data_IF_161160952986
#
_entry.id   IF_161160952986
#
_cell.length_a   1.000
_cell.length_b   1.000
_cell.length_c   1.000
_cell.angle_alpha   90.00
_cell.angle_beta   90.00
_cell.angle_gamma   90.00
#
_symmetry.space_group_name_H-M   'P 1'
#
loop_
_entity.id
_entity.type
_entity.pdbx_description
1 polymer ?
#
# COMPACT_ATOMS: atom_id res chain seq x y z
N UNK A 1 6.28 0.80 4.86
CA UNK A 1 5.53 0.16 3.87
C UNK A 1 3.93 -0.02 4.35
N UNK A 2 3.59 -0.75 5.32
CA UNK A 2 1.90 -0.97 5.49
C UNK A 2 1.69 0.30 5.73
N UNK A 3 1.90 1.23 6.99
CA UNK A 3 1.19 2.16 6.72
C UNK A 3 1.59 3.42 5.76
N UNK A 4 2.20 3.61 4.79
CA UNK A 4 1.90 4.22 3.83
C UNK A 4 0.52 3.73 2.67
N UNK A 5 0.65 2.57 2.67
CA UNK A 5 -0.64 2.37 1.55
C UNK A 5 -1.75 2.27 2.68
N UNK A 6 -1.97 2.74 3.75
CA UNK A 6 -2.93 2.68 5.19
C UNK A 6 -3.10 4.47 5.00
N UNK A 7 -1.93 4.99 4.90
CA UNK A 7 -2.49 6.51 4.85
C UNK A 7 -2.75 7.21 3.70
N UNK A 8 -2.29 6.59 2.60
CA UNK A 8 -3.09 6.79 1.06
C UNK A 8 -4.53 6.28 0.82
N UNK A 9 -4.78 4.98 1.18
CA UNK A 9 -6.27 4.56 1.94
C UNK A 9 -6.63 5.70 2.78
N UNK A 10 -6.51 6.25 4.06
CA UNK A 10 -6.86 7.34 4.69
C UNK A 10 -6.93 8.69 4.02
N UNK A 11 -6.28 8.38 3.27
CA UNK A 11 -6.89 9.35 2.09
C UNK A 11 -8.25 9.49 1.14
N UNK A 12 -8.94 8.40 1.21
CA UNK A 12 -9.70 7.95 -0.08
C UNK A 12 -8.96 7.36 -1.29
N UNK A 13 -7.94 7.44 -1.15
CA UNK A 13 -6.97 7.07 -2.56
C UNK A 13 -6.27 5.75 -2.18
N UNK A 14 -6.41 4.62 -3.35
CA UNK A 14 -5.60 4.21 -4.16
C UNK A 14 -4.46 4.06 -4.78
N UNK A 15 -3.27 2.97 -4.56
CA UNK A 15 -2.52 3.39 -6.05
C UNK A 15 -2.75 2.76 -7.22
N UNK A 16 -3.35 1.35 -7.56
CA UNK A 16 -4.41 0.96 -8.47
C UNK A 16 -3.28 0.21 -9.22
N UNK A 17 -2.18 0.51 -9.01
CA UNK A 17 -1.04 -0.22 -9.72
C UNK A 17 0.54 -0.54 -8.83
N UNK A 18 0.07 -0.22 -7.62
CA UNK A 18 1.20 -0.34 -6.29
C UNK A 18 2.46 -1.64 -6.81
N UNK A 19 3.53 -1.29 -7.42
CA UNK A 19 4.59 -2.41 -6.93
C UNK A 19 5.81 -1.81 -6.12
N UNK A 20 6.88 -2.36 -6.27
CA UNK A 20 8.35 -2.14 -6.24
C UNK A 20 9.20 -1.23 -6.96
N UNK A 21 8.35 -1.12 -7.82
CA UNK A 21 9.25 -0.13 -9.16
C UNK A 21 8.79 1.20 -8.79
N UNK A 22 7.23 1.46 -8.11
CA UNK A 22 7.15 2.39 -8.17
C UNK A 22 7.01 3.11 -6.43
N UNK A 23 8.37 2.51 -5.95
CA UNK A 23 7.91 2.85 -4.33
C UNK A 23 9.52 3.44 -4.17
N UNK A 24 10.31 4.54 -3.90
CA UNK A 24 11.65 4.40 -3.64
C UNK A 24 11.90 4.84 -1.79
N UNK A 25 12.96 4.04 -1.41
CA UNK A 25 13.58 4.66 -0.02
C UNK A 25 14.31 6.03 0.15
N UNK A 26 13.61 7.19 0.82
CA UNK A 26 13.73 8.21 0.92
C UNK A 26 15.26 8.00 2.29
N UNK A 27 16.30 8.02 1.52
CA UNK A 27 17.61 7.68 2.39
C UNK A 27 17.93 9.20 3.16
N UNK A 28 17.58 10.58 3.10
CA UNK A 28 17.58 11.47 3.77
C UNK A 28 17.23 11.18 5.34
N UNK A 29 16.79 10.36 6.09
CA UNK A 29 16.30 10.48 7.14
C UNK A 29 17.07 9.60 7.66
N UNK A 30 17.43 9.30 9.17
CA UNK A 30 17.45 8.17 9.53
C UNK A 30 17.54 7.24 9.88
N UNK A 31 16.13 6.90 9.41
CA UNK A 31 15.79 5.44 8.89
C UNK A 31 15.21 5.71 7.24
N UNK A 32 15.42 4.62 6.59
CA UNK A 32 14.64 5.03 5.43
C UNK A 32 13.17 4.66 5.31
N UNK A 33 12.79 5.80 4.46
CA UNK A 33 11.49 5.97 4.48
C UNK A 33 10.69 5.81 3.20
N UNK A 34 9.77 5.14 2.87
CA UNK A 34 9.17 4.04 1.40
C UNK A 34 8.27 5.33 0.92
N UNK A 35 8.49 6.00 -0.04
CA UNK A 35 8.54 7.46 -0.62
C UNK A 35 7.02 6.68 -1.88
N UNK A 36 6.16 6.67 -1.83
CA UNK A 36 4.77 6.31 -3.04
C UNK A 36 5.69 7.27 -4.48
N UNK A 37 5.25 6.85 -5.71
CA UNK A 37 5.87 7.66 -6.76
C UNK A 37 4.43 7.12 -7.86
N UNK A 38 4.53 8.15 -8.65
CA UNK A 38 3.59 7.85 -9.81
C UNK A 38 2.10 8.07 -9.62
N UNK A 39 2.23 9.09 -8.67
CA UNK A 39 0.55 9.77 -8.55
C UNK A 39 -0.14 10.09 -8.95
N UNK A 40 0.16 10.61 -9.96
CA UNK A 40 -1.26 10.30 -10.84
C UNK A 40 -1.75 9.37 -11.33
N UNK A 41 -1.40 8.12 -11.20
CA UNK A 41 -2.17 6.96 -11.35
C UNK A 41 -3.11 6.81 -10.37
N UNK A 42 -3.42 7.38 -9.23
CA UNK A 42 -3.84 7.02 -7.59
C UNK A 42 -5.51 7.09 -8.35
N UNK A 43 -6.37 6.03 -7.92
CA UNK A 43 -7.80 6.00 -8.19
C UNK A 43 -8.47 6.00 -6.94
N UNK A 44 -9.31 6.71 -7.04
CA UNK A 44 -10.87 7.12 -5.67
C UNK A 44 -11.39 5.64 -5.34
N UNK A 45 -10.72 5.21 -3.87
CA UNK A 45 -10.92 4.19 -3.55
C UNK A 45 -12.21 4.04 -3.31
N UNK A 46 -13.21 4.72 -3.00
CA UNK A 46 -14.57 4.86 -2.31
C UNK A 46 -15.73 5.20 -3.39
N UNK A 47 -15.44 6.09 -4.32
CA UNK A 47 -15.75 6.46 -5.73
C UNK A 47 -16.36 5.44 -6.67
N UNK A 48 -15.12 4.94 -6.56
CA UNK A 48 -14.89 3.85 -7.73
C UNK A 48 -15.42 2.06 -7.70
N UNK A 49 -16.23 2.21 -7.84
CA UNK A 49 -16.87 0.62 -7.63
C UNK A 49 -15.97 -0.96 -7.69
N UNK A 50 -14.55 -0.34 -8.05
CA UNK A 50 -13.60 -1.75 -7.88
C UNK A 50 -12.15 -0.62 -7.27
N UNK A 51 -12.71 0.40 -6.26
CA UNK A 51 -11.36 0.49 -5.58
C UNK A 51 -11.17 -0.68 -4.43
N UNK A 52 -11.98 -1.58 -4.11
CA UNK A 52 -11.69 -2.07 -3.00
C UNK A 52 -11.06 -3.62 -3.58
N UNK A 53 -10.52 -3.75 -4.60
CA UNK A 53 -10.43 -4.55 -5.79
C UNK A 53 -8.73 -4.06 -6.19
N UNK A 54 -8.48 -2.80 -6.78
CA UNK A 54 -7.73 -2.88 -6.34
C UNK A 54 -6.63 -2.49 -4.98
N UNK A 55 -7.23 -2.25 -3.95
CA UNK A 55 -6.29 -2.38 -2.73
C UNK A 55 -6.19 -3.59 -2.64
N UNK A 56 -6.73 -4.36 -2.37
CA UNK A 56 -6.38 -5.85 -2.62
C UNK A 56 -5.36 -6.38 -3.53
N UNK A 57 -5.01 -6.24 -4.69
CA UNK A 57 -3.88 -5.80 -5.60
C UNK A 57 -2.64 -5.96 -4.99
N UNK A 58 -2.82 -3.91 -5.03
CA UNK A 58 -2.01 -3.59 -3.87
C UNK A 58 -0.95 -3.60 -3.16
N UNK A 59 -1.92 -4.64 -1.92
CA UNK A 59 -1.22 -5.03 -0.79
C UNK A 59 -0.93 -6.17 -0.90
N UNK A 60 -1.56 -7.35 -2.19
CA UNK A 60 -1.20 -8.70 -2.07
C UNK A 60 0.17 -8.55 -2.90
N UNK A 61 0.52 -7.74 -3.90
CA UNK A 61 1.74 -7.36 -4.67
C UNK A 61 2.94 -7.13 -3.72
N UNK A 62 2.68 -5.78 -2.96
CA UNK A 62 3.85 -5.26 -1.62
C UNK A 62 4.02 -6.54 -0.78
N UNK A 63 3.28 -7.28 -0.13
CA UNK A 63 3.26 -8.62 0.56
C UNK A 63 3.97 -9.53 -0.17
N UNK A 64 3.57 -9.83 -0.93
CA UNK A 64 4.14 -10.52 -1.64
C UNK A 64 6.02 -10.44 -2.25
N UNK A 65 5.97 -9.29 -2.30
CA UNK A 65 7.34 -8.99 -2.61
C UNK A 65 8.16 -8.53 -1.17
N UNK A 66 7.56 -8.27 -0.38
CA UNK A 66 8.27 -8.43 0.90
C UNK A 66 8.31 -9.80 1.48
N UNK A 67 7.20 -10.45 1.56
CA UNK A 67 7.87 -12.10 1.71
C UNK A 67 9.42 -12.72 1.13
N UNK A 68 9.13 -12.15 -0.17
CA UNK A 68 10.32 -12.19 -0.98
C UNK A 68 11.58 -11.70 -0.27
N UNK A 69 12.08 -10.72 -0.14
CA UNK A 69 12.63 -9.85 0.47
C UNK A 69 13.24 -10.92 2.01
N UNK A 70 12.14 -11.89 2.35
CA UNK A 70 12.84 -11.63 3.77
C UNK A 70 11.52 -11.84 4.70
N UNK A 71 10.66 -10.60 4.78
CA UNK A 71 10.06 -10.32 5.57
C UNK A 71 8.88 -11.14 6.20
N UNK A 72 8.88 -11.02 7.97
CA UNK A 72 8.10 -12.74 8.28
C UNK A 72 6.60 -12.54 7.78
N UNK A 73 5.67 -13.57 8.01
CA UNK A 73 4.17 -13.84 7.62
C UNK A 73 3.68 -12.57 8.76
N UNK A 74 3.49 -12.11 9.84
CA UNK A 74 2.85 -11.45 10.41
C UNK A 74 3.31 -10.04 9.55
N UNK A 75 3.96 -9.69 9.17
CA UNK A 75 4.32 -8.14 8.69
C UNK A 75 3.84 -7.97 6.89
N UNK A 76 3.88 -8.86 6.69
CA UNK A 76 3.44 -8.92 4.98
C UNK A 76 1.95 -10.46 5.12
N UNK A 77 1.07 -10.23 5.58
CA UNK A 77 -0.26 -10.63 5.35
C UNK A 77 -1.47 -9.43 5.04
N UNK A 78 -1.85 -9.65 3.30
CA UNK A 78 -2.43 -8.34 2.25
C UNK A 78 -3.99 -8.36 2.94
N UNK A 79 -4.18 -8.98 3.43
CA UNK A 79 -6.05 -9.23 4.52
C UNK A 79 -6.04 -8.77 5.62
N UNK A 80 -4.46 -8.87 6.36
CA UNK A 80 -4.52 -7.55 7.46
C UNK A 80 -4.38 -6.35 6.57
N UNK A 81 -3.75 -6.07 6.29
CA UNK A 81 -3.35 -4.63 5.10
C UNK A 81 -4.76 -3.80 4.81
N UNK A 82 -5.57 -4.76 3.78
CA UNK A 82 -6.56 -4.42 3.53
C UNK A 82 -7.62 -4.04 4.91
N UNK A 83 -8.00 -5.03 5.95
CA UNK A 83 -8.28 -4.71 7.33
C UNK A 83 -8.14 -3.48 7.94
N UNK A 84 -7.26 -3.47 8.15
CA UNK A 84 -6.40 -2.44 8.68
C UNK A 84 -6.36 -0.79 7.57
N UNK A 85 -6.52 -1.13 6.81
CA UNK A 85 -6.93 0.28 5.75
C UNK A 85 -8.45 0.35 5.71
N UNK A 86 -8.98 -0.15 6.01
CA UNK A 86 -10.51 0.26 5.64
C UNK A 86 -11.15 0.33 7.45
N UNK A 87 -10.36 0.04 8.15
CA UNK A 87 -10.69 0.68 9.70
C UNK A 87 -10.35 2.18 10.22
N UNK A 88 -9.34 2.60 9.50
CA UNK A 88 -9.78 3.83 9.52
C UNK A 88 -11.02 4.84 9.64
N UNK A 89 -11.83 4.32 8.36
CA UNK A 89 -13.11 5.14 8.29
C UNK A 89 -14.36 4.62 8.55
N UNK A 90 -14.13 4.09 9.94
CA UNK A 90 -15.48 3.23 10.61
C UNK A 90 -15.45 4.33 11.88
#
# INVERSE_FOLDING_TARGET
MREAVIDLAALGLVHGDLSPYNVLADSRLAEPDPVIIDVPQTIDLIANPHGTEFLRRDCRTMCTWLAVQGAPPSAADPEEWVAAAWRGWR
#
